data_IF_015858217228
#
_entry.id   IF_015858217228
#
_cell.length_a   1.000
_cell.length_b   1.000
_cell.length_c   1.000
_cell.angle_alpha   90.00
_cell.angle_beta   90.00
_cell.angle_gamma   90.00
#
_symmetry.space_group_name_H-M   'P 1'
#
loop_
_entity.id
_entity.type
_entity.pdbx_description
1 polymer ?
#
# COMPACT_ATOMS: atom_id res chain seq x y z
N UNK A 1 8.36 -19.18 -4.29
CA UNK A 1 7.49 -18.50 -3.58
C UNK A 1 7.12 -16.96 -4.06
N UNK A 2 6.01 -16.49 -3.51
CA UNK A 2 5.07 -14.93 -3.74
C UNK A 2 4.33 -14.90 -2.80
N UNK A 3 4.75 -13.54 -2.29
CA UNK A 3 4.14 -12.68 -1.05
C UNK A 3 3.78 -11.58 -1.78
N UNK A 4 2.38 -11.31 -1.47
CA UNK A 4 2.05 -9.39 -2.07
C UNK A 4 1.75 -8.60 -0.62
N UNK A 5 2.64 -7.03 -0.42
CA UNK A 5 2.95 -6.86 0.61
C UNK A 5 2.73 -7.98 1.97
N UNK A 6 1.93 -7.34 2.96
CA UNK A 6 2.51 -8.79 4.41
C UNK A 6 2.40 -10.03 4.13
N UNK A 7 2.28 -10.48 2.75
CA UNK A 7 2.06 -11.84 2.77
C UNK A 7 3.61 -12.13 2.18
N UNK A 8 4.52 -11.20 2.08
CA UNK A 8 5.65 -11.62 1.83
C UNK A 8 6.52 -11.92 3.12
N UNK A 9 6.46 -11.56 4.15
CA UNK A 9 6.95 -12.11 5.28
C UNK A 9 6.48 -13.41 5.62
N UNK A 10 5.33 -14.39 4.68
CA UNK A 10 4.69 -15.00 5.34
C UNK A 10 5.57 -16.20 4.03
N UNK A 11 5.92 -15.19 2.95
CA UNK A 11 6.50 -16.01 1.58
C UNK A 11 7.56 -16.80 2.36
N UNK A 12 8.66 -15.49 3.27
CA UNK A 12 10.04 -15.63 3.15
C UNK A 12 9.89 -16.73 4.23
N UNK A 13 9.08 -16.45 5.40
CA UNK A 13 9.32 -18.12 6.06
C UNK A 13 9.03 -19.09 5.59
N UNK A 14 7.79 -19.51 4.70
CA UNK A 14 7.75 -20.36 4.03
C UNK A 14 8.59 -21.21 3.15
N UNK A 15 9.80 -20.07 2.82
CA UNK A 15 10.72 -19.93 1.87
C UNK A 15 12.51 -20.52 2.58
N UNK A 16 12.35 -20.15 4.24
CA UNK A 16 13.31 -20.69 4.74
C UNK A 16 13.96 -19.25 5.11
N UNK A 17 13.87 -18.12 4.91
CA UNK A 17 14.29 -17.11 4.63
C UNK A 17 14.79 -16.55 6.16
N UNK A 18 13.57 -16.08 6.93
CA UNK A 18 12.73 -16.28 8.15
C UNK A 18 12.77 -17.18 9.11
N UNK A 19 13.26 -17.58 10.59
CA UNK A 19 12.50 -18.19 11.11
C UNK A 19 11.26 -17.85 11.48
N UNK A 20 10.28 -19.01 12.19
CA UNK A 20 9.13 -18.22 12.85
C UNK A 20 9.41 -17.47 13.63
N UNK A 21 10.09 -17.24 14.48
CA UNK A 21 9.93 -16.30 15.32
C UNK A 21 10.34 -14.70 15.05
N UNK A 22 11.40 -14.95 13.86
CA UNK A 22 11.78 -13.51 13.55
C UNK A 22 10.59 -13.13 12.16
N UNK A 23 9.90 -13.84 11.77
CA UNK A 23 8.46 -13.26 11.34
C UNK A 23 7.26 -13.19 11.71
N UNK A 24 7.51 -13.91 13.15
CA UNK A 24 6.04 -13.25 13.71
C UNK A 24 6.67 -11.89 14.87
N UNK A 25 7.68 -11.83 14.69
CA UNK A 25 8.27 -10.43 15.33
C UNK A 25 8.23 -9.13 14.11
N UNK A 26 8.43 -9.32 12.98
CA UNK A 26 8.31 -8.68 12.04
C UNK A 26 6.74 -8.32 11.83
N UNK A 27 5.66 -9.32 11.66
CA UNK A 27 4.62 -9.07 11.24
C UNK A 27 4.10 -8.09 12.27
N UNK A 28 3.91 -8.49 13.33
CA UNK A 28 3.36 -7.90 14.40
C UNK A 28 4.18 -6.38 15.09
N UNK A 29 5.27 -6.57 14.61
CA UNK A 29 5.88 -5.27 14.50
C UNK A 29 5.58 -4.40 13.71
N UNK A 30 5.41 -4.42 12.11
CA UNK A 30 4.84 -4.07 11.16
C UNK A 30 3.43 -3.42 11.75
N UNK A 31 2.48 -4.82 11.72
CA UNK A 31 0.98 -4.69 12.04
C UNK A 31 0.89 -3.45 13.41
N UNK A 32 1.39 -3.14 14.34
CA UNK A 32 1.38 -2.13 15.69
C UNK A 32 1.90 -1.01 15.03
N UNK A 33 3.01 -0.77 14.52
CA UNK A 33 3.38 0.52 14.02
C UNK A 33 2.30 1.56 12.29
N UNK A 34 2.09 0.44 11.89
CA UNK A 34 1.05 0.59 10.48
C UNK A 34 -0.58 1.09 11.43
N UNK A 35 -0.56 0.61 12.50
CA UNK A 35 -2.08 1.04 13.55
C UNK A 35 -1.60 2.35 14.09
N UNK A 36 -0.25 2.81 14.30
CA UNK A 36 0.12 3.89 15.16
C UNK A 36 0.18 5.20 14.06
N UNK A 37 0.21 4.91 12.99
CA UNK A 37 -0.13 6.03 12.08
C UNK A 37 -0.81 6.86 11.98
N UNK A 38 -1.13 7.99 11.80
CA UNK A 38 -2.28 9.13 12.00
C UNK A 38 -3.78 8.45 11.15
N UNK A 39 -4.68 7.91 11.61
CA UNK A 39 -5.54 7.61 11.00
C UNK A 39 -5.71 8.90 9.73
N UNK A 40 -6.19 8.02 8.43
CA UNK A 40 -6.82 9.06 7.51
C UNK A 40 -6.20 8.31 6.27
N UNK A 41 -6.44 8.79 4.97
CA UNK A 41 -6.48 8.39 3.85
C UNK A 41 -7.45 7.57 3.12
N UNK A 42 -7.10 6.66 1.87
CA UNK A 42 -8.22 5.59 1.56
C UNK A 42 -6.96 4.90 0.58
N UNK A 43 -7.39 3.45 0.14
CA UNK A 43 -6.71 3.02 -0.67
C UNK A 43 -7.95 2.40 -2.19
N UNK A 44 -7.47 2.82 -3.53
CA UNK A 44 -8.63 2.81 -4.31
C UNK A 44 -8.22 1.73 -5.53
N UNK A 45 -8.83 0.46 -5.87
CA UNK A 45 -8.59 -0.54 -7.16
C UNK A 45 -8.96 0.16 -8.34
N UNK A 46 -8.66 0.32 -9.25
CA UNK A 46 -8.84 1.11 -10.56
C UNK A 46 -8.61 -0.53 -11.46
N UNK A 47 -9.44 0.25 -12.42
CA UNK A 47 -9.49 -0.47 -13.57
C UNK A 47 -8.74 0.35 -14.53
N UNK A 48 -7.54 0.59 -14.31
CA UNK A 48 -6.60 1.38 -15.59
C UNK A 48 -5.14 0.66 -15.42
N UNK A 49 -4.23 0.61 -16.47
CA UNK A 49 -2.67 0.82 -16.34
C UNK A 49 -2.27 1.50 -15.73
N UNK A 50 -0.65 1.26 -15.27
CA UNK A 50 0.10 2.21 -14.69
C UNK A 50 0.01 3.62 -15.70
N UNK A 51 0.70 3.22 -16.82
CA UNK A 51 0.87 4.32 -17.98
C UNK A 51 -0.70 5.50 -17.50
N UNK A 52 -1.87 4.71 -17.97
CA UNK A 52 -2.76 6.03 -17.63
C UNK A 52 -3.13 6.47 -16.16
N UNK A 53 -2.42 6.19 -15.13
CA UNK A 53 -2.45 6.70 -13.74
C UNK A 53 -1.03 7.69 -13.65
N UNK A 54 0.30 7.32 -14.23
CA UNK A 54 0.92 8.28 -14.06
C UNK A 54 0.76 9.92 -14.07
N UNK A 55 0.37 10.41 -15.23
CA UNK A 55 -0.10 11.58 -15.58
C UNK A 55 -1.32 12.34 -14.52
N UNK A 56 -1.64 11.94 -13.83
CA UNK A 56 -3.06 12.13 -12.68
C UNK A 56 -2.04 12.00 -11.76
N UNK A 57 -0.71 11.36 -11.22
CA UNK A 57 -0.68 11.62 -10.09
C UNK A 57 0.74 12.83 -10.11
N UNK A 58 1.26 13.62 -11.29
CA UNK A 58 1.70 14.51 -11.12
C UNK A 58 1.67 15.51 -10.15
N UNK A 59 2.37 16.63 -8.95
CA UNK A 59 2.03 16.81 -8.10
C UNK A 59 1.65 16.88 -6.75
N UNK A 60 0.96 15.22 -7.22
CA UNK A 60 0.24 14.53 -5.67
C UNK A 60 1.63 13.62 -5.13
N UNK A 61 2.54 13.81 -5.34
CA UNK A 61 3.71 12.60 -4.93
C UNK A 61 3.91 12.56 -3.41
N UNK A 62 3.33 13.38 -2.39
CA UNK A 62 3.33 13.76 -1.39
C UNK A 62 2.35 13.06 -0.63
N UNK A 63 0.57 12.70 -1.50
CA UNK A 63 -0.32 12.79 -0.87
C UNK A 63 -0.96 11.53 -1.36
N UNK A 64 -0.47 10.99 -2.70
CA UNK A 64 -0.57 10.29 -3.38
C UNK A 64 0.30 8.68 -3.56
N UNK A 65 0.27 7.24 -3.75
CA UNK A 65 0.90 7.02 -4.26
C UNK A 65 0.31 5.56 -5.38
N UNK A 66 1.02 4.77 -6.26
CA UNK A 66 0.63 3.43 -6.75
C UNK A 66 0.99 2.61 -5.25
N UNK A 67 0.39 2.16 -4.99
CA UNK A 67 0.12 0.75 -3.60
C UNK A 67 0.64 -0.71 -4.04
N UNK A 68 -0.34 -0.59 -5.32
CA UNK A 68 0.63 -2.00 -5.87
C UNK A 68 -0.04 -2.08 -7.65
N UNK A 69 0.48 -2.79 -8.24
CA UNK A 69 0.30 -3.02 -9.47
C UNK A 69 0.63 -4.58 -9.63
N UNK A 70 -1.25 -4.79 -10.08
CA UNK A 70 -1.92 -6.12 -9.67
C UNK A 70 -1.95 -6.77 -11.21
N UNK A 71 -1.76 -5.80 -12.03
CA UNK A 71 -1.98 -6.66 -13.34
C UNK A 71 -1.81 -5.41 -14.62
N UNK A 72 -2.18 -5.58 -16.49
CA UNK A 72 -1.60 -4.53 -16.70
C UNK A 72 -2.93 -3.30 -16.76
N UNK A 73 -4.33 -3.58 -16.49
CA UNK A 73 -5.32 -2.57 -16.21
C UNK A 73 -6.27 -2.95 -14.73
N UNK A 74 -4.96 -3.37 -13.51
CA UNK A 74 -5.49 -3.60 -12.28
C UNK A 74 -4.04 -2.84 -11.45
N UNK A 75 -5.13 -1.81 -11.08
CA UNK A 75 -3.91 -1.05 -10.03
C UNK A 75 -4.53 -0.57 -8.68
N UNK A 76 -3.90 -0.34 -7.68
CA UNK A 76 -4.59 0.25 -6.79
C UNK A 76 -3.38 1.33 -6.24
N UNK A 77 -4.62 2.43 -5.90
CA UNK A 77 -3.76 3.49 -5.85
C UNK A 77 -3.98 3.36 -4.19
N UNK A 78 -3.16 4.44 -3.47
CA UNK A 78 -3.31 4.66 -1.69
C UNK A 78 -2.67 6.51 -1.23
N UNK A 79 -3.44 6.69 -0.50
CA UNK A 79 -3.37 8.41 -0.23
C UNK A 79 -4.58 8.99 0.54
N UNK A 80 -4.48 10.47 0.28
CA UNK A 80 -5.75 11.10 0.87
C UNK A 80 -6.58 11.19 -0.13
N UNK A 81 -8.34 11.29 0.82
CA UNK A 81 -9.25 10.71 0.27
C UNK A 81 -9.77 11.40 -0.76
N UNK A 82 -9.69 12.70 -0.63
CA UNK A 82 -10.26 13.94 -1.55
C UNK A 82 -9.22 13.63 -2.90
N UNK A 83 -8.38 13.33 -2.90
CA UNK A 83 -7.08 13.17 -4.24
C UNK A 83 -7.60 11.97 -4.90
N UNK A 84 -7.80 10.88 -3.96
CA UNK A 84 -8.48 9.74 -4.60
C UNK A 84 -10.00 9.36 -5.00
N UNK A 85 -10.13 10.29 -4.22
CA UNK A 85 -11.83 10.21 -5.19
C UNK A 85 -11.59 11.22 -6.40
N UNK A 86 -11.19 12.49 -6.70
CA UNK A 86 -10.85 12.97 -7.44
C UNK A 86 -10.20 12.06 -9.22
N UNK A 87 -9.54 11.65 -8.56
CA UNK A 87 -8.71 10.26 -9.18
C UNK A 87 -10.48 9.20 -9.34
N UNK A 88 -10.60 8.81 -8.74
CA UNK A 88 -11.96 7.74 -8.82
C UNK A 88 -13.18 7.99 -10.17
N UNK A 89 -13.32 9.26 -9.71
CA UNK A 89 -14.32 10.12 -10.75
C UNK A 89 -14.05 10.09 -11.90
N UNK A 90 -12.49 10.41 -12.63
CA UNK A 90 -11.96 10.85 -13.74
C UNK A 90 -11.88 9.29 -14.56
N UNK A 91 -11.81 8.26 -13.61
CA UNK A 91 -12.04 6.53 -14.49
C UNK A 91 -13.18 6.20 -14.53
N UNK A 92 -14.28 6.85 -13.57
CA UNK A 92 -15.98 6.58 -13.60
C UNK A 92 -16.42 6.95 -14.78
N UNK A 93 -15.64 8.18 -15.04
CA UNK A 93 -16.64 8.98 -16.62
C UNK A 93 -16.19 8.33 -17.85
N UNK A 94 -14.97 7.53 -17.90
CA UNK A 94 -14.64 6.77 -18.58
C UNK A 94 -15.26 5.04 -18.63
N UNK A 95 -16.02 5.00 -17.78
CA UNK A 95 -17.39 3.52 -17.88
C UNK A 95 -16.31 2.70 -17.05
N UNK A 96 -15.18 3.12 -16.19
CA UNK A 96 -13.90 1.88 -15.95
C UNK A 96 -14.22 1.85 -14.57
N UNK A 97 -13.95 0.54 -13.89
CA UNK A 97 -14.50 -0.18 -12.84
C UNK A 97 -13.38 0.45 -11.23
N UNK A 98 -14.20 1.16 -10.43
CA UNK A 98 -13.24 1.53 -9.33
C UNK A 98 -13.89 1.14 -8.46
N UNK A 99 -13.24 0.62 -7.10
CA UNK A 99 -13.80 0.40 -5.81
C UNK A 99 -12.59 0.93 -4.48
N UNK A 100 -13.27 1.51 -3.80
CA UNK A 100 -12.68 2.00 -3.23
C UNK A 100 -12.87 0.57 -1.59
N UNK A 101 -11.41 0.51 -1.15
CA UNK A 101 -11.28 -0.77 0.19
C UNK A 101 -11.34 -0.28 1.19
N UNK A 102 -12.18 -1.67 1.80
CA UNK A 102 -12.72 -1.43 3.44
C UNK A 102 -11.26 -1.77 4.38
N UNK A 103 -10.06 -0.85 4.37
CA UNK A 103 -8.79 -0.50 5.20
C UNK A 103 -9.02 0.70 6.13
N UNK A 104 -8.18 1.07 6.94
CA UNK A 104 -8.09 2.09 8.42
C UNK A 104 -7.22 2.78 7.63
N UNK A 105 -6.15 2.67 7.01
CA UNK A 105 -5.30 3.90 6.48
C UNK A 105 -4.51 3.78 4.92
N UNK A 106 -4.17 4.74 4.52
CA UNK A 106 -3.26 4.94 3.38
C UNK A 106 -2.29 3.96 3.41
N UNK A 107 -2.63 2.07 3.51
CA UNK A 107 -0.83 1.45 3.53
C UNK A 107 -0.25 1.88 1.97
N UNK A 108 0.85 1.71 1.72
CA UNK A 108 1.83 1.85 1.14
C UNK A 108 1.99 3.30 -0.25
N UNK A 109 1.80 4.26 0.85
CA UNK A 109 1.59 6.18 0.76
C UNK A 109 2.67 6.05 1.34
N UNK A 110 3.32 7.73 1.42
CA UNK A 110 3.80 8.77 2.29
C UNK A 110 3.35 8.76 3.90
N UNK A 111 2.01 8.37 3.84
CA UNK A 111 1.45 8.13 5.22
C UNK A 111 1.74 7.17 6.39
N UNK A 112 2.72 6.46 5.58
CA UNK A 112 3.56 5.29 6.27
C UNK A 112 4.90 5.60 6.66
N UNK A 113 5.71 6.53 6.53
CA UNK A 113 6.54 7.59 6.38
C UNK A 113 6.97 7.73 7.85
N UNK A 114 6.26 8.10 8.85
CA UNK A 114 6.73 8.00 10.29
C UNK A 114 7.14 6.56 10.90
N UNK A 115 6.57 5.53 10.30
CA UNK A 115 6.74 4.33 10.93
C UNK A 115 8.53 3.59 10.70
N UNK A 116 8.85 4.44 9.33
CA UNK A 116 9.92 3.60 8.73
C UNK A 116 11.03 3.78 9.55
N UNK A 117 11.56 4.52 10.17
CA UNK A 117 13.23 4.28 11.09
C UNK A 117 12.51 3.16 11.93
N UNK A 118 11.58 2.99 12.78
CA UNK A 118 11.33 2.45 13.68
C UNK A 118 10.96 0.85 13.25
N UNK A 119 10.37 0.57 12.14
CA UNK A 119 10.02 -0.38 11.43
C UNK A 119 11.93 -1.22 11.16
N UNK A 120 12.76 -0.54 9.79
CA UNK A 120 13.83 -0.73 10.00
C UNK A 120 15.09 -1.67 10.78
N UNK A 121 14.68 -0.27 12.15
CA UNK A 121 15.65 -0.47 13.15
C UNK A 121 15.09 -1.99 14.37
N UNK A 122 13.83 -2.38 13.89
CA UNK A 122 13.06 -3.72 14.10
C UNK A 122 13.97 -4.83 13.22
N UNK A 123 13.80 -4.77 12.13
CA UNK A 123 14.54 -5.50 11.25
C UNK A 123 15.66 -5.84 11.30
N UNK A 124 16.63 -4.89 11.33
CA UNK A 124 18.08 -4.85 11.25
C UNK A 124 18.59 -5.57 12.83
N UNK A 125 17.58 -6.35 13.27
CA UNK A 125 17.96 -6.92 14.95
C UNK A 125 17.67 -8.74 14.41
N UNK A 126 17.02 -9.27 13.47
CA UNK A 126 16.53 -10.35 13.25
C UNK A 126 17.72 -11.08 12.25
#
# INVERSE_FOLDING_TARGET
LLGHSIGELTAAYAAGVLSLQDAATLVTSRGRLMQSCTPGGTMLALQASEAEVQPLLEGLDHAVSIAAINGATSIVLSGDHDSLEQIGEHFITQDRRTTRLQVSHAFHSPHMDPILEQFRQIAAQL
#
